data_IF_380871194337
#
_entry.id   IF_380871194337
#
_cell.length_a   1.000
_cell.length_b   1.000
_cell.length_c   1.000
_cell.angle_alpha   90.00
_cell.angle_beta   90.00
_cell.angle_gamma   90.00
#
_symmetry.space_group_name_H-M   'P 1'
#
loop_
_entity.id
_entity.type
_entity.pdbx_description
1 polymer ?
#
# COMPACT_ATOMS: atom_id res chain seq x y z
N UNK A 1 15.74 -46.89 -10.42
CA UNK A 1 14.94 -47.06 -10.03
C UNK A 1 14.49 -45.33 -9.45
N UNK A 2 15.73 -45.00 -8.54
CA UNK A 2 15.65 -43.46 -8.36
C UNK A 2 15.37 -42.15 -8.98
N UNK A 3 16.05 -42.37 -10.04
CA UNK A 3 16.18 -41.55 -11.36
C UNK A 3 15.08 -41.59 -12.58
N UNK A 4 14.31 -42.93 -12.22
CA UNK A 4 13.17 -42.44 -12.84
C UNK A 4 11.88 -41.79 -11.81
N UNK A 5 11.95 -42.16 -10.66
CA UNK A 5 11.32 -41.40 -9.52
C UNK A 5 11.14 -39.73 -9.54
N UNK A 6 12.46 -39.41 -9.36
CA UNK A 6 12.70 -38.12 -9.47
C UNK A 6 12.28 -37.12 -10.98
N UNK A 7 12.19 -38.51 -12.08
CA UNK A 7 11.96 -37.65 -13.50
C UNK A 7 10.27 -37.26 -13.25
N UNK A 8 9.93 -38.21 -12.67
CA UNK A 8 8.55 -38.49 -12.52
C UNK A 8 8.14 -37.38 -11.84
N UNK A 9 8.52 -36.94 -10.63
CA UNK A 9 7.83 -36.16 -9.39
C UNK A 9 8.17 -34.49 -10.29
N UNK A 10 9.18 -34.62 -11.07
CA UNK A 10 9.83 -33.21 -11.68
C UNK A 10 8.60 -33.03 -12.83
N UNK A 11 8.28 -34.12 -13.36
CA UNK A 11 7.04 -33.68 -14.58
C UNK A 11 5.38 -33.35 -14.07
N UNK A 12 5.38 -33.99 -12.88
CA UNK A 12 4.20 -33.99 -12.06
C UNK A 12 4.54 -32.22 -11.35
N UNK A 13 5.44 -31.76 -11.03
CA UNK A 13 5.99 -30.13 -10.24
C UNK A 13 5.81 -29.77 -11.20
N UNK A 14 5.94 -29.89 -12.64
CA UNK A 14 5.72 -28.94 -14.31
C UNK A 14 4.51 -29.05 -14.66
N UNK A 15 3.98 -30.13 -14.68
CA UNK A 15 2.50 -30.29 -15.13
C UNK A 15 1.84 -28.75 -14.34
N UNK A 16 1.98 -29.34 -12.76
CA UNK A 16 1.14 -28.26 -12.10
C UNK A 16 1.61 -26.97 -12.28
N UNK A 17 2.75 -26.57 -11.81
CA UNK A 17 2.84 -25.07 -12.34
C UNK A 17 2.49 -24.68 -13.93
N UNK A 18 2.64 -25.73 -14.60
CA UNK A 18 1.80 -25.39 -16.15
C UNK A 18 0.31 -24.87 -16.00
N UNK A 19 -0.40 -25.75 -14.92
CA UNK A 19 -1.74 -25.51 -14.57
C UNK A 19 -2.00 -24.14 -13.88
N UNK A 20 -1.13 -23.31 -13.01
CA UNK A 20 -1.71 -22.61 -12.65
C UNK A 20 -2.23 -21.05 -13.29
N UNK A 21 -2.92 -20.50 -12.55
CA UNK A 21 -3.56 -19.63 -13.26
C UNK A 21 -2.75 -18.22 -13.51
N UNK A 22 -2.93 -17.85 -14.48
CA UNK A 22 -1.86 -16.74 -15.05
C UNK A 22 -1.65 -15.18 -14.44
N UNK A 23 -2.95 -15.11 -14.19
CA UNK A 23 -2.88 -13.58 -13.50
C UNK A 23 -2.97 -14.18 -11.26
N UNK A 24 -3.30 -14.94 -11.16
CA UNK A 24 -2.65 -15.41 -9.73
C UNK A 24 -1.24 -15.16 -9.98
N UNK A 25 -0.75 -15.86 -10.62
CA UNK A 25 1.08 -16.39 -10.74
C UNK A 25 1.43 -15.03 -10.96
N UNK A 26 0.86 -14.16 -11.95
CA UNK A 26 1.39 -12.12 -12.22
C UNK A 26 1.30 -11.76 -10.82
N UNK A 27 0.24 -12.00 -10.36
CA UNK A 27 -0.37 -10.91 -9.23
C UNK A 27 0.94 -11.40 -8.03
N UNK A 28 1.03 -12.48 -7.62
CA UNK A 28 1.98 -12.99 -6.35
C UNK A 28 3.56 -12.35 -6.79
N UNK A 29 3.72 -12.57 -8.19
CA UNK A 29 5.03 -11.66 -8.51
C UNK A 29 5.01 -10.16 -8.58
N UNK A 30 4.20 -9.89 -8.77
CA UNK A 30 3.62 -8.45 -8.80
C UNK A 30 4.28 -7.65 -7.96
N UNK A 31 3.26 -7.66 -6.72
CA UNK A 31 2.73 -7.73 -5.37
C UNK A 31 4.81 -7.22 -4.51
N UNK A 32 5.74 -8.33 -4.60
CA UNK A 32 6.27 -8.39 -4.01
C UNK A 32 7.64 -7.16 -4.77
N UNK A 33 7.45 -7.14 -6.03
CA UNK A 33 8.04 -6.75 -7.24
C UNK A 33 7.95 -4.88 -7.05
N UNK A 34 6.30 -4.56 -6.78
CA UNK A 34 5.94 -3.30 -6.46
C UNK A 34 6.73 -2.88 -4.81
N UNK A 35 6.99 -3.81 -3.86
CA UNK A 35 7.05 -3.17 -2.58
C UNK A 35 8.83 -3.14 -2.16
N UNK A 36 9.21 -3.49 -3.55
CA UNK A 36 11.27 -3.60 -3.55
C UNK A 36 10.80 -2.30 -4.11
N UNK A 37 10.21 -2.02 -5.33
CA UNK A 37 10.07 -0.72 -5.70
C UNK A 37 9.52 0.16 -5.02
N UNK A 38 8.37 0.22 -4.28
CA UNK A 38 8.47 1.41 -2.99
C UNK A 38 9.72 1.58 -2.26
N UNK A 39 10.34 0.81 -1.56
CA UNK A 39 11.21 0.62 -0.55
C UNK A 39 12.55 1.24 -1.09
N UNK A 40 12.85 0.93 -2.40
CA UNK A 40 14.33 1.52 -3.26
C UNK A 40 13.57 3.04 -3.23
N UNK A 41 12.61 3.03 -4.58
CA UNK A 41 12.46 4.13 -5.55
C UNK A 41 11.77 5.69 -4.81
N UNK A 42 10.67 4.76 -3.96
CA UNK A 42 9.79 5.68 -2.75
C UNK A 42 10.57 6.05 -1.94
N UNK A 43 11.86 6.11 -0.93
CA UNK A 43 12.56 6.24 -0.53
C UNK A 43 12.67 7.95 -0.02
N UNK A 44 12.45 8.15 1.03
CA UNK A 44 12.79 9.90 1.51
C UNK A 44 14.35 10.21 1.20
N UNK A 45 15.30 8.92 1.66
CA UNK A 45 16.40 9.36 0.88
C UNK A 45 16.90 9.35 -0.28
N UNK A 46 16.47 8.74 -1.45
CA UNK A 46 16.87 9.13 -2.46
C UNK A 46 16.14 10.27 -3.51
N UNK A 47 14.77 10.46 -2.44
CA UNK A 47 14.22 12.18 -2.83
C UNK A 47 15.12 13.21 -2.71
N UNK A 48 16.07 13.31 -1.06
CA UNK A 48 16.66 13.93 -0.49
C UNK A 48 17.68 13.92 -1.52
N UNK A 49 18.65 13.03 -2.10
CA UNK A 49 19.93 12.40 -2.71
C UNK A 49 20.18 13.16 -4.54
N UNK A 50 18.83 13.28 -4.89
CA UNK A 50 18.66 13.25 -6.50
C UNK A 50 17.74 14.24 -6.13
N UNK A 51 16.54 14.51 -5.78
CA UNK A 51 15.29 15.13 -6.47
C UNK A 51 15.23 17.00 -5.68
N UNK A 52 15.71 16.71 -4.32
CA UNK A 52 15.90 17.61 -3.51
C UNK A 52 16.43 19.46 -4.04
N UNK A 53 17.44 18.76 -4.71
CA UNK A 53 17.89 20.02 -5.80
C UNK A 53 17.30 20.76 -6.60
N UNK A 54 16.44 20.18 -7.26
CA UNK A 54 15.39 20.65 -7.82
C UNK A 54 14.41 21.52 -7.14
N UNK A 55 14.21 21.85 -5.91
CA UNK A 55 13.17 22.08 -5.38
C UNK A 55 14.03 23.27 -4.17
N UNK A 56 12.89 24.84 -4.10
CA UNK A 56 13.30 25.42 -3.38
C UNK A 56 13.45 24.88 -1.72
N UNK A 57 14.59 25.00 -0.85
CA UNK A 57 14.81 24.59 0.46
C UNK A 57 13.74 24.07 1.47
N UNK A 58 13.09 25.19 1.53
CA UNK A 58 11.92 25.43 2.14
C UNK A 58 11.00 24.50 1.94
N UNK A 59 10.71 24.36 0.85
CA UNK A 59 10.03 23.00 0.29
C UNK A 59 10.16 21.54 0.52
N UNK A 60 11.46 21.32 0.87
CA UNK A 60 12.23 19.63 0.82
C UNK A 60 11.63 18.85 1.34
N UNK A 61 11.38 19.38 2.87
CA UNK A 61 10.55 19.16 3.67
C UNK A 61 9.34 17.86 3.33
N UNK A 62 8.36 18.87 3.05
CA UNK A 62 6.91 18.21 2.74
C UNK A 62 7.13 17.60 1.44
N UNK A 63 8.01 18.11 0.65
CA UNK A 63 8.33 17.68 -0.42
C UNK A 63 8.75 16.08 -0.33
N UNK A 64 9.76 15.69 0.69
CA UNK A 64 10.37 14.10 0.84
C UNK A 64 9.29 13.39 1.59
N UNK A 65 7.88 13.91 2.00
CA UNK A 65 7.40 12.77 2.64
C UNK A 65 5.92 13.07 1.16
N UNK A 66 5.59 13.88 0.25
CA UNK A 66 4.52 14.05 -0.26
C UNK A 66 5.42 12.86 -1.54
N UNK A 67 6.40 12.47 -1.61
CA UNK A 67 7.41 11.74 -2.69
C UNK A 67 6.83 10.16 -2.20
N UNK A 68 7.37 9.87 -0.97
CA UNK A 68 7.37 8.87 -0.33
C UNK A 68 5.97 8.30 -0.34
N UNK A 69 5.06 9.00 0.24
CA UNK A 69 3.56 8.99 0.39
C UNK A 69 2.45 8.77 -1.34
N UNK A 70 3.11 9.50 -1.86
CA UNK A 70 2.73 9.43 -3.79
C UNK A 70 2.98 8.56 -4.25
N UNK A 71 4.52 7.94 -3.94
CA UNK A 71 4.94 6.21 -4.88
C UNK A 71 4.82 5.47 -3.96
N UNK A 72 4.08 5.30 -2.80
CA UNK A 72 3.43 4.56 -2.27
C UNK A 72 1.85 4.46 -2.67
N UNK A 73 1.03 5.86 -2.96
CA UNK A 73 -0.11 5.40 -3.15
C UNK A 73 -0.23 5.19 -4.56
N UNK A 74 0.44 5.55 -5.62
CA UNK A 74 0.93 4.97 -7.01
C UNK A 74 1.03 3.99 -7.34
N UNK A 75 2.21 2.96 -6.50
CA UNK A 75 2.46 2.13 -6.90
C UNK A 75 1.36 1.34 -6.07
N UNK A 76 0.48 1.78 -5.08
CA UNK A 76 0.05 0.31 -4.34
C UNK A 76 -1.31 0.39 -4.94
N UNK A 77 -1.99 1.55 -5.23
CA UNK A 77 -3.10 1.57 -6.10
C UNK A 77 -3.39 2.07 -6.72
N UNK A 78 -2.86 3.32 -7.93
CA UNK A 78 -2.80 3.45 -9.26
C UNK A 78 -2.27 1.92 -10.50
N UNK A 79 -1.06 1.97 -10.36
CA UNK A 79 -0.89 1.14 -10.84
C UNK A 79 -1.58 -0.48 -10.64
N UNK A 80 -1.88 -1.13 -9.61
CA UNK A 80 -2.58 -2.26 -9.67
C UNK A 80 -3.96 -2.53 -9.90
N UNK A 81 -4.75 -1.04 -10.08
CA UNK A 81 -6.05 -0.77 -10.12
C UNK A 81 -5.98 -0.68 -11.67
N UNK A 82 -4.82 -0.07 -12.21
CA UNK A 82 -4.88 0.09 -13.83
C UNK A 82 -4.52 -1.59 -14.42
N UNK A 83 -3.48 -1.85 -14.02
CA UNK A 83 -3.35 -3.37 -14.43
C UNK A 83 -4.28 -4.30 -14.48
N UNK A 84 -5.27 -4.46 -13.35
CA UNK A 84 -6.80 -5.53 -12.98
C UNK A 84 -7.76 -5.15 -14.55
N UNK A 85 -7.39 -3.78 -14.51
CA UNK A 85 -8.86 -3.36 -15.51
C UNK A 85 -8.77 -3.53 -17.00
N UNK A 86 -6.70 -3.14 -17.53
CA UNK A 86 -6.58 -2.92 -18.51
C UNK A 86 -5.57 -4.01 -19.01
N UNK A 87 -5.12 -4.85 -17.88
CA UNK A 87 -4.52 -6.40 -18.40
C UNK A 87 -5.49 -7.58 -18.04
N UNK A 88 -5.76 -7.91 -17.21
CA UNK A 88 -7.35 -8.71 -17.25
C UNK A 88 -8.30 -8.43 -17.08
N UNK A 89 -8.75 -7.38 -17.55
CA UNK A 89 -10.02 -6.69 -17.96
C UNK A 89 -11.41 -7.04 -17.06
N UNK A 90 -10.69 -6.96 -15.71
CA UNK A 90 -11.77 -6.98 -14.54
C UNK A 90 -12.39 -5.51 -14.36
N UNK A 91 -14.09 -6.13 -13.75
CA UNK A 91 -14.60 -4.79 -13.28
C UNK A 91 -14.35 -3.80 -12.02
N UNK A 92 -14.53 -2.75 -12.06
CA UNK A 92 -13.96 -2.27 -10.92
C UNK A 92 -14.40 -2.64 -9.53
N UNK A 93 -15.82 -2.98 -9.90
CA UNK A 93 -16.64 -3.85 -8.83
C UNK A 93 -15.95 -5.42 -7.96
N UNK A 94 -15.41 -6.14 -8.75
CA UNK A 94 -14.67 -7.12 -8.58
C UNK A 94 -13.56 -7.50 -8.51
N UNK A 95 -12.98 -6.16 -8.12
CA UNK A 95 -11.52 -5.36 -7.67
C UNK A 95 -11.49 -4.75 -6.07
N UNK A 96 -12.39 -4.82 -5.83
CA UNK A 96 -12.85 -4.25 -4.72
C UNK A 96 -13.11 -2.40 -4.60
N UNK A 97 -13.19 -2.28 -5.66
CA UNK A 97 -13.31 -0.41 -5.87
C UNK A 97 -15.32 -0.39 -5.74
N UNK A 98 -15.89 -1.33 -5.41
CA UNK A 98 -17.30 -1.56 -5.24
C UNK A 98 -18.18 -0.66 -3.54
N UNK A 99 -18.85 -0.64 -3.52
CA UNK A 99 -19.35 0.14 -2.20
C UNK A 99 -19.21 -1.30 -0.90
N UNK A 100 -19.57 -2.07 -1.14
CA UNK A 100 -19.40 -3.52 -0.53
C UNK A 100 -21.01 -3.22 0.27
N UNK A 101 -20.67 -3.69 1.82
CA UNK A 101 -21.45 -3.74 3.08
C UNK A 101 -20.73 -2.29 3.47
N UNK A 102 -21.37 -1.07 3.14
CA UNK A 102 -21.32 0.24 3.86
C UNK A 102 -21.90 0.39 5.28
N UNK A 103 -22.84 -0.60 5.43
CA UNK A 103 -23.74 -0.08 6.76
C UNK A 103 -22.94 -1.25 7.95
N UNK A 104 -21.72 -2.13 7.76
CA UNK A 104 -21.27 -2.95 8.38
C UNK A 104 -19.93 -2.18 8.65
N UNK A 105 -19.37 -1.66 7.36
CA UNK A 105 -18.42 -0.70 7.12
C UNK A 105 -18.48 0.60 8.38
N UNK A 106 -19.87 1.08 8.29
CA UNK A 106 -20.14 2.14 8.73
C UNK A 106 -20.44 1.99 10.73
N UNK A 107 -20.74 0.90 10.87
CA UNK A 107 -21.05 0.40 12.11
C UNK A 107 -20.04 -0.08 13.00
N UNK A 108 -19.27 -0.32 12.48
CA UNK A 108 -17.89 -0.97 13.27
C UNK A 108 -16.90 0.57 13.23
N UNK A 109 -16.90 1.20 12.20
CA UNK A 109 -16.18 2.36 12.22
C UNK A 109 -17.00 3.71 13.31
N UNK A 110 -18.34 3.82 13.32
CA UNK A 110 -18.88 4.51 14.45
C UNK A 110 -18.16 3.89 15.92
N UNK A 111 -18.46 2.39 15.99
CA UNK A 111 -18.13 1.99 17.61
C UNK A 111 -16.56 2.08 17.66
N UNK A 112 -15.43 1.83 16.57
CA UNK A 112 -14.39 1.21 16.83
C UNK A 112 -13.38 2.77 16.89
N UNK A 113 -14.30 3.91 16.39
CA UNK A 113 -13.48 5.36 16.38
C UNK A 113 -13.41 5.72 17.82
N UNK A 114 -14.33 6.15 18.51
CA UNK A 114 -14.10 6.36 19.81
C UNK A 114 -13.12 5.54 20.60
N UNK A 115 -13.25 4.46 20.70
CA UNK A 115 -12.36 3.81 21.27
C UNK A 115 -10.70 3.70 21.10
N UNK A 116 -10.48 3.56 19.98
CA UNK A 116 -9.23 4.45 19.07
C UNK A 116 -8.88 5.80 19.93
N UNK A 117 -9.62 6.81 19.63
CA UNK A 117 -9.54 8.01 19.94
C UNK A 117 -9.17 8.28 21.60
N UNK A 118 -10.24 7.95 22.50
CA UNK A 118 -10.18 7.59 24.02
C UNK A 118 -8.70 6.88 24.26
N UNK A 119 -7.53 5.71 23.77
CA UNK A 119 -6.96 5.11 23.71
C UNK A 119 -5.56 5.82 23.40
N UNK A 120 -5.69 6.77 22.02
CA UNK A 120 -4.74 7.09 21.61
C UNK A 120 -4.56 8.70 22.39
N UNK A 121 -5.93 8.94 23.03
CA UNK A 121 -5.69 10.36 23.67
C UNK A 121 -4.92 10.08 25.29
N UNK A 122 -4.78 8.88 25.85
CA UNK A 122 -4.47 8.43 26.93
C UNK A 122 -3.02 8.20 26.64
N UNK A 123 -2.47 7.52 25.54
CA UNK A 123 -1.15 7.38 25.01
C UNK A 123 -0.74 8.35 24.74
N UNK A 124 -1.14 9.52 24.00
CA UNK A 124 -0.54 10.73 23.56
C UNK A 124 0.19 11.31 24.62
N UNK A 125 0.15 11.46 25.80
CA UNK A 125 0.46 12.31 26.95
C UNK A 125 1.88 11.44 27.06
N UNK A 126 2.44 10.27 26.79
CA UNK A 126 3.33 9.51 27.68
C UNK A 126 4.60 9.97 26.77
N UNK A 127 5.63 9.97 27.47
CA UNK A 127 6.98 10.93 27.23
C UNK A 127 7.44 9.84 25.71
N UNK A 128 7.12 8.89 25.96
CA UNK A 128 7.86 7.89 24.64
C UNK A 128 7.09 8.12 23.04
N UNK A 129 5.80 8.59 23.28
CA UNK A 129 5.25 8.60 22.14
C UNK A 129 5.51 10.47 21.61
N UNK A 130 5.33 11.16 22.32
CA UNK A 130 6.22 12.76 22.32
C UNK A 130 7.38 12.50 21.60
N UNK A 131 8.19 11.66 22.19
CA UNK A 131 9.75 11.48 21.83
C UNK A 131 9.73 11.01 20.36
N UNK A 132 8.39 10.28 19.72
CA UNK A 132 8.26 10.20 17.99
C UNK A 132 7.69 10.98 17.16
N UNK A 133 6.71 11.68 17.68
CA UNK A 133 5.53 12.49 16.93
C UNK A 133 5.24 13.66 17.55
N UNK A 134 4.79 14.37 16.72
CA UNK A 134 4.82 14.10 15.33
C UNK A 134 6.05 13.68 14.14
N UNK A 135 5.96 12.74 13.04
CA UNK A 135 6.64 12.64 12.08
C UNK A 135 7.28 13.72 11.48
N UNK A 136 6.37 14.64 11.07
CA UNK A 136 6.73 15.86 10.75
C UNK A 136 6.67 16.91 11.71
N UNK A 137 7.80 17.47 11.76
CA UNK A 137 7.69 18.72 13.12
C UNK A 137 6.84 19.77 12.86
N UNK A 138 7.04 20.45 11.62
CA UNK A 138 6.15 21.45 11.33
C UNK A 138 4.52 21.11 11.28
N UNK A 139 3.94 20.09 11.39
CA UNK A 139 2.54 19.64 11.46
C UNK A 139 2.39 20.34 12.77
N UNK A 140 2.94 20.49 13.57
CA UNK A 140 2.55 20.40 14.69
C UNK A 140 2.20 21.56 15.26
N UNK A 141 2.81 22.93 14.32
CA UNK A 141 2.71 24.42 14.81
C UNK A 141 1.81 25.22 13.87
N UNK A 142 1.30 24.19 12.57
CA UNK A 142 0.69 24.70 11.00
C UNK A 142 0.04 23.84 10.74
N UNK A 143 -1.29 24.73 11.11
CA UNK A 143 -2.56 23.86 9.84
C UNK A 143 -2.89 23.72 9.19
N UNK A 144 -2.26 24.28 7.76
CA UNK A 144 -2.19 23.97 6.90
C UNK A 144 -1.72 22.81 6.38
N UNK A 145 0.05 22.96 6.58
CA UNK A 145 0.99 21.93 6.80
C UNK A 145 0.49 20.49 7.20
N UNK A 146 -0.25 20.83 8.28
CA UNK A 146 -0.96 19.44 9.20
C UNK A 146 -1.54 18.98 7.80
N UNK A 147 -2.86 19.36 7.83
CA UNK A 147 -3.68 19.22 6.75
C UNK A 147 -3.37 18.40 5.46
N UNK A 148 -2.42 19.15 4.91
CA UNK A 148 -1.29 18.91 3.32
C UNK A 148 -0.92 17.67 3.75
N UNK A 149 -0.05 17.06 4.81
CA UNK A 149 0.55 16.35 5.39
C UNK A 149 -0.70 14.78 5.55
N UNK A 150 -1.68 14.91 6.34
CA UNK A 150 -2.54 14.09 6.84
C UNK A 150 -2.96 13.51 5.71
N UNK A 151 -3.60 14.44 4.19
CA UNK A 151 -4.09 14.00 2.98
C UNK A 151 -2.80 13.35 2.11
N UNK A 152 -1.75 13.24 2.43
CA UNK A 152 -0.78 12.69 1.65
C UNK A 152 -1.13 11.43 2.45
N UNK A 153 -1.13 11.00 4.14
CA UNK A 153 -0.71 10.01 4.51
C UNK A 153 -1.84 9.17 4.33
N UNK A 154 -3.13 9.57 4.20
CA UNK A 154 -4.49 9.07 3.73
C UNK A 154 -4.42 8.47 2.30
N UNK A 155 -3.49 8.85 1.56
CA UNK A 155 -3.26 8.65 0.04
C UNK A 155 -2.67 7.59 0.12
N UNK A 156 -1.41 7.43 1.03
CA UNK A 156 -0.67 6.87 1.32
C UNK A 156 -1.42 4.92 2.09
N UNK A 157 -2.06 5.39 2.58
CA UNK A 157 -3.19 5.00 3.56
C UNK A 157 -4.13 3.45 2.27
N UNK A 158 -4.51 4.40 1.51
CA UNK A 158 -5.58 3.70 0.23
C UNK A 158 -4.26 3.15 -0.44
N UNK A 159 -3.50 3.50 -0.88
CA UNK A 159 -1.87 2.53 -1.58
C UNK A 159 -1.95 1.40 -0.95
N UNK A 160 -1.47 1.50 0.18
CA UNK A 160 -1.05 0.29 1.35
C UNK A 160 -2.25 -1.03 1.30
N UNK A 161 -4.02 -0.45 1.83
CA UNK A 161 -4.44 -1.08 1.89
C UNK A 161 -5.02 -1.92 0.46
N UNK A 162 -5.07 -0.94 -0.34
CA UNK A 162 -5.59 -1.49 -1.80
C UNK A 162 -4.46 -2.80 -2.54
N UNK A 163 -3.18 -2.39 -2.01
CA UNK A 163 -2.03 -3.19 -2.91
C UNK A 163 -2.34 -4.89 -2.17
N UNK A 164 -2.90 -4.97 -0.86
CA UNK A 164 -2.94 -6.44 -0.17
C UNK A 164 -4.35 -6.59 0.09
N UNK A 165 -5.13 -5.59 -0.32
CA UNK A 165 -6.78 -6.50 0.04
C UNK A 165 -7.10 -6.40 -1.17
N UNK A 166 -6.73 -5.46 -2.28
CA UNK A 166 -7.54 -4.78 -2.98
C UNK A 166 -6.79 -5.14 -4.62
N UNK A 167 -5.77 -5.66 -4.33
CA UNK A 167 -5.16 -6.32 -5.66
C UNK A 167 -4.51 -7.58 -5.38
N UNK A 168 -3.89 -7.60 -4.20
CA UNK A 168 -3.80 -9.22 -4.33
C UNK A 168 -4.97 -10.34 -3.75
N UNK A 169 -6.33 -10.09 -2.82
CA UNK A 169 -7.12 -10.69 -2.27
C UNK A 169 -7.80 -10.61 -2.85
N UNK A 170 -8.29 -10.02 -3.84
CA UNK A 170 -9.71 -9.87 -5.01
C UNK A 170 -9.04 -10.07 -6.36
N UNK A 171 -7.56 -9.90 -6.53
CA UNK A 171 -7.19 -10.30 -8.21
C UNK A 171 -6.59 -12.20 -8.01
N UNK A 172 -6.43 -12.39 -6.72
CA UNK A 172 -6.30 -13.96 -6.95
C UNK A 172 -7.49 -14.94 -6.50
N UNK A 173 -8.78 -14.02 -6.17
CA UNK A 173 -9.97 -14.91 -5.67
C UNK A 173 -10.61 -15.19 -7.37
N UNK A 174 -11.13 -16.38 -6.72
CA UNK A 174 -11.39 -17.67 -7.75
C UNK A 174 -13.13 -16.60 -8.47
N UNK A 175 -13.02 -16.71 -9.64
CA UNK A 175 -14.43 -15.99 -10.37
C UNK A 175 -15.03 -17.39 -11.41
#
# INVERSE_FOLDING_TARGET
MALQRLRDEFRRAWSALAALDRQVVFILVVVPLLVIIQQNLGSRSLFREHLAGYFPAEWSGILSWAWWFGMQGVLGFLIPVLVLIFVFRRKPREIGLGAGDWKLATTLAIIYIPLVVIGTWFLSDSPAFQAKYPHYGPAATDWQVFLIYEMLFLFYWVGWEYLWRGFMLFGTARV
#
